data_IF_447700342534
#
_entry.id   IF_447700342534
#
_cell.length_a   1.000
_cell.length_b   1.000
_cell.length_c   1.000
_cell.angle_alpha   90.00
_cell.angle_beta   90.00
_cell.angle_gamma   90.00
#
_symmetry.space_group_name_H-M   'P 1'
#
loop_
_entity.id
_entity.type
_entity.pdbx_description
1 polymer ?
#
# COMPACT_ATOMS: atom_id res chain seq x y z
N UNK A 1 51.06 -40.66 3.92
CA UNK A 1 51.21 -41.60 3.31
C UNK A 1 49.96 -42.03 2.20
N UNK A 2 50.35 -42.35 1.14
CA UNK A 2 49.16 -43.03 0.07
C UNK A 2 48.17 -43.39 -0.07
N UNK A 3 47.46 -42.52 -0.38
CA UNK A 3 46.87 -43.39 -1.89
C UNK A 3 45.61 -44.10 -2.37
N UNK A 4 44.88 -43.66 -2.58
CA UNK A 4 44.29 -43.48 -3.69
C UNK A 4 43.28 -44.34 -4.58
N UNK A 5 42.48 -44.08 -5.55
CA UNK A 5 41.46 -45.07 -6.19
C UNK A 5 40.27 -44.32 -5.99
N UNK A 6 39.47 -43.63 -6.64
CA UNK A 6 39.36 -43.16 -8.31
C UNK A 6 38.28 -44.37 -9.05
N UNK A 7 37.33 -44.23 -9.61
CA UNK A 7 36.93 -44.93 -11.34
C UNK A 7 35.21 -44.66 -10.70
N UNK A 8 34.80 -42.56 -11.11
CA UNK A 8 34.24 -42.88 -12.55
C UNK A 8 32.96 -44.12 -13.08
N UNK A 9 31.40 -43.95 -13.10
CA UNK A 9 31.45 -42.34 -13.70
C UNK A 9 29.86 -42.73 -14.23
N UNK A 10 28.84 -41.45 -13.96
CA UNK A 10 27.62 -41.30 -14.23
C UNK A 10 27.27 -39.95 -15.37
N UNK A 11 27.76 -39.95 -15.93
CA UNK A 11 27.54 -38.67 -16.92
C UNK A 11 26.15 -39.02 -17.51
N UNK A 12 25.60 -38.01 -16.66
CA UNK A 12 24.14 -37.21 -17.69
C UNK A 12 23.81 -35.72 -17.46
N UNK A 13 24.61 -35.05 -18.12
CA UNK A 13 24.51 -33.58 -18.70
C UNK A 13 23.03 -33.29 -18.86
N UNK A 14 22.53 -31.94 -18.58
CA UNK A 14 21.53 -30.94 -18.76
C UNK A 14 21.67 -29.76 -18.04
N UNK A 15 21.92 -28.52 -18.73
CA UNK A 15 22.37 -27.24 -18.29
C UNK A 15 20.47 -26.93 -18.65
N UNK A 16 19.93 -26.71 -17.17
CA UNK A 16 19.11 -25.37 -17.26
C UNK A 16 19.36 -24.76 -15.85
N UNK A 17 19.59 -23.43 -16.39
CA UNK A 17 19.54 -22.26 -15.02
C UNK A 17 18.15 -21.76 -15.10
N UNK A 18 17.93 -21.92 -13.91
CA UNK A 18 16.41 -22.02 -12.95
C UNK A 18 16.23 -21.59 -11.95
N UNK A 19 16.46 -19.89 -11.45
CA UNK A 19 16.44 -19.46 -10.42
C UNK A 19 16.05 -19.80 -9.34
N UNK A 20 16.47 -19.62 -8.03
CA UNK A 20 15.48 -19.99 -7.06
C UNK A 20 13.97 -19.15 -6.41
N UNK A 21 13.16 -19.37 -5.90
CA UNK A 21 11.83 -19.30 -6.02
C UNK A 21 11.93 -18.19 -5.14
N UNK A 22 12.55 -17.03 -5.71
CA UNK A 22 12.20 -16.05 -4.57
C UNK A 22 10.95 -15.71 -4.36
N UNK A 23 11.06 -15.87 -2.79
CA UNK A 23 9.70 -15.37 -2.11
C UNK A 23 9.76 -14.15 -2.28
N UNK A 24 8.76 -13.93 -2.99
CA UNK A 24 8.16 -12.31 -3.25
C UNK A 24 8.04 -11.59 -1.98
N UNK A 25 9.53 -10.92 -2.23
CA UNK A 25 9.29 -9.70 -0.62
C UNK A 25 7.79 -9.26 -0.92
N UNK A 26 7.63 -8.50 0.07
CA UNK A 26 6.31 -7.32 0.30
C UNK A 26 6.80 -5.95 -1.06
N UNK A 27 5.95 -6.03 -1.62
CA UNK A 27 6.14 -5.56 -3.53
C UNK A 27 5.46 -3.96 -2.73
N UNK A 28 6.56 -3.08 -2.11
CA UNK A 28 5.87 -2.03 -1.51
C UNK A 28 5.30 -1.47 -2.55
N UNK A 29 5.34 -1.44 -4.09
CA UNK A 29 4.70 -0.39 -4.96
C UNK A 29 3.12 -1.51 -4.97
N UNK A 30 3.15 -2.72 -5.19
CA UNK A 30 1.75 -2.59 -5.03
C UNK A 30 0.85 -2.77 -3.92
N UNK A 31 1.70 -2.15 -2.94
CA UNK A 31 0.73 -1.40 -1.71
C UNK A 31 0.39 -0.53 -2.15
N UNK A 32 1.16 0.65 -2.30
CA UNK A 32 0.56 1.94 -3.01
C UNK A 32 -0.60 2.59 -4.41
N UNK A 33 -0.42 0.87 -4.86
CA UNK A 33 -1.34 0.73 -5.97
C UNK A 33 -2.71 0.78 -5.89
N UNK A 34 -3.61 0.51 -4.44
CA UNK A 34 -4.39 0.59 -4.62
C UNK A 34 -5.05 1.07 -3.05
N UNK A 35 -4.10 1.94 -2.62
CA UNK A 35 -4.89 2.78 -1.67
C UNK A 35 -5.27 3.93 -1.95
N UNK A 36 -5.07 4.61 -3.03
CA UNK A 36 -6.20 5.79 -3.87
C UNK A 36 -7.52 5.31 -3.71
N UNK A 37 -7.66 4.22 -4.65
CA UNK A 37 -8.94 3.42 -4.91
C UNK A 37 -9.94 3.51 -3.38
N UNK A 38 -8.87 2.58 -2.21
CA UNK A 38 -9.81 2.34 -0.90
C UNK A 38 -10.27 3.72 -0.58
N UNK A 39 -8.84 4.23 -0.27
CA UNK A 39 -9.67 5.73 0.28
C UNK A 39 -11.07 6.65 -0.68
N UNK A 40 -11.28 6.19 -2.09
CA UNK A 40 -12.21 6.93 -2.81
C UNK A 40 -13.41 6.06 -2.67
N UNK A 41 -13.46 5.03 -2.02
CA UNK A 41 -14.33 3.87 -1.98
C UNK A 41 -14.83 4.28 -0.74
N UNK A 42 -14.17 4.08 0.29
CA UNK A 42 -14.20 4.73 2.00
C UNK A 42 -14.99 5.94 1.59
N UNK A 43 -14.46 6.98 1.42
CA UNK A 43 -15.29 8.51 1.16
C UNK A 43 -16.74 8.31 0.52
N UNK A 44 -16.97 7.49 -0.35
CA UNK A 44 -18.43 7.56 -0.94
C UNK A 44 -18.96 6.66 -0.27
N UNK A 45 -18.54 5.75 0.26
CA UNK A 45 -19.32 4.76 1.47
C UNK A 45 -19.64 5.92 2.90
N UNK A 46 -19.05 6.36 2.97
CA UNK A 46 -18.84 7.77 4.50
C UNK A 46 -19.71 8.89 3.91
N UNK A 47 -20.41 8.70 2.39
CA UNK A 47 -21.16 9.62 1.99
C UNK A 47 -20.68 10.92 1.56
N UNK A 48 -19.77 11.01 1.01
CA UNK A 48 -18.69 11.96 0.08
C UNK A 48 -19.26 11.62 -1.55
N UNK A 49 -19.31 12.81 -2.07
CA UNK A 49 -19.91 12.84 -3.86
C UNK A 49 -18.65 11.94 -4.14
N UNK A 50 -18.69 12.09 -5.95
CA UNK A 50 -17.81 11.25 -6.24
C UNK A 50 -16.63 12.21 -6.49
N UNK A 51 -16.61 13.53 -6.69
CA UNK A 51 -15.73 14.48 -7.00
C UNK A 51 -14.82 14.60 -5.82
N UNK A 52 -15.47 14.57 -4.36
CA UNK A 52 -14.94 15.12 -3.43
C UNK A 52 -13.80 13.54 -2.71
N UNK A 53 -14.48 12.77 -3.27
CA UNK A 53 -14.11 11.05 -3.24
C UNK A 53 -12.81 11.25 -3.83
N UNK A 54 -12.55 11.35 -4.99
CA UNK A 54 -11.38 11.50 -6.10
C UNK A 54 -10.26 12.23 -5.52
N UNK A 55 -11.28 13.62 -5.53
CA UNK A 55 -9.91 14.49 -5.05
C UNK A 55 -9.67 14.49 -3.36
N UNK A 56 -9.87 13.73 -2.46
CA UNK A 56 -9.50 13.62 -1.28
C UNK A 56 -8.56 12.56 -1.44
N UNK A 57 -8.55 11.37 -2.15
CA UNK A 57 -7.88 10.01 -2.57
C UNK A 57 -6.40 10.64 -3.32
N UNK A 58 -6.68 11.71 -4.52
CA UNK A 58 -5.53 12.36 -4.56
C UNK A 58 -4.65 13.35 -3.81
N UNK A 59 -5.36 14.02 -3.41
CA UNK A 59 -4.64 14.96 -2.35
C UNK A 59 -3.76 14.01 -1.13
N UNK A 60 -4.29 13.11 -0.71
CA UNK A 60 -3.72 12.09 0.40
C UNK A 60 -2.38 11.08 -0.68
N UNK A 61 -3.13 10.81 -1.43
CA UNK A 61 -1.97 9.98 -2.11
C UNK A 61 -0.50 10.63 -2.89
N UNK A 62 -0.93 12.00 -3.24
CA UNK A 62 -0.13 13.09 -3.29
C UNK A 62 0.86 13.92 -2.40
N UNK A 63 0.86 12.94 -0.76
CA UNK A 63 1.38 13.87 0.22
C UNK A 63 1.58 13.32 1.32
N UNK A 64 1.50 11.36 1.18
CA UNK A 64 1.75 10.45 1.76
C UNK A 64 2.76 9.30 1.16
N UNK A 65 3.62 8.56 1.42
CA UNK A 65 4.58 8.09 0.74
C UNK A 65 4.18 6.33 1.74
N UNK A 66 3.79 5.18 0.80
CA UNK A 66 3.67 3.87 1.35
C UNK A 66 3.33 3.62 2.55
N UNK A 67 3.69 3.25 3.77
CA UNK A 67 3.06 3.44 4.82
C UNK A 67 2.12 3.90 5.36
N UNK A 68 2.60 5.19 5.26
CA UNK A 68 1.20 6.47 5.80
C UNK A 68 0.23 6.54 4.79
N UNK A 69 0.75 6.24 3.45
CA UNK A 69 -0.56 5.79 2.51
C UNK A 69 -1.76 4.54 3.05
N UNK A 70 -1.04 3.88 3.69
CA UNK A 70 -1.78 2.42 3.79
C UNK A 70 -2.62 2.57 4.98
N UNK A 71 -1.68 3.63 6.18
CA UNK A 71 -2.68 3.66 6.89
C UNK A 71 -3.26 4.59 6.88
N UNK A 72 -3.69 5.88 6.01
CA UNK A 72 -4.71 6.42 5.67
C UNK A 72 -5.50 5.27 4.79
N UNK A 73 -5.58 4.38 3.91
CA UNK A 73 -6.26 3.87 3.20
C UNK A 73 -7.43 3.00 4.80
N UNK A 74 -6.81 2.34 5.46
CA UNK A 74 -7.17 1.57 6.42
C UNK A 74 -7.74 2.80 7.30
N UNK A 75 -7.75 3.76 7.94
CA UNK A 75 -8.29 4.89 8.32
C UNK A 75 -10.16 4.88 7.93
N UNK A 76 -10.01 5.22 6.57
CA UNK A 76 -11.26 5.31 6.24
C UNK A 76 -12.30 3.77 5.82
N UNK A 77 -11.26 2.71 5.41
CA UNK A 77 -12.27 1.31 5.16
C UNK A 77 -12.79 0.90 6.79
N UNK A 78 -11.93 1.27 7.46
CA UNK A 78 -12.55 0.57 9.22
C UNK A 78 -13.49 1.44 9.64
N UNK A 79 -13.89 2.93 9.14
CA UNK A 79 -14.78 3.64 9.30
C UNK A 79 -16.33 3.51 9.52
N UNK A 80 -17.13 3.18 10.26
CA UNK A 80 -18.28 2.77 9.94
C UNK A 80 -19.22 3.73 10.33
N UNK A 81 -18.56 5.28 10.27
CA UNK A 81 -19.55 6.39 9.96
C UNK A 81 -18.50 7.91 9.81
N UNK A 82 -19.00 8.79 9.32
CA UNK A 82 -17.87 9.88 9.58
C UNK A 82 -16.71 10.43 10.67
N UNK A 83 -18.20 10.07 11.50
CA UNK A 83 -17.64 10.64 13.40
C UNK A 83 -16.04 9.33 13.45
N UNK A 84 -16.29 7.84 13.47
CA UNK A 84 -15.67 7.14 13.38
C UNK A 84 -14.26 7.56 12.48
N UNK A 85 -14.59 8.08 11.43
CA UNK A 85 -13.14 8.61 10.43
C UNK A 85 -12.28 9.19 10.80
N UNK A 86 -13.27 10.58 11.80
CA UNK A 86 -12.73 11.79 12.18
C UNK A 86 -12.27 11.08 13.62
N UNK A 87 -12.53 10.49 14.15
CA UNK A 87 -11.93 9.86 15.61
C UNK A 87 -10.32 9.34 14.96
N UNK A 88 -10.13 8.44 13.72
CA UNK A 88 -9.28 7.63 13.34
C UNK A 88 -7.52 8.75 13.51
N UNK A 89 -8.70 9.61 12.43
CA UNK A 89 -7.65 10.78 11.68
C UNK A 89 -6.89 11.58 12.63
N UNK A 90 -7.86 11.86 13.94
CA UNK A 90 -6.98 12.63 14.76
C UNK A 90 -6.42 11.59 15.69
N UNK A 91 -6.05 10.41 15.39
CA UNK A 91 -5.48 9.46 16.44
C UNK A 91 -4.37 8.95 15.84
N UNK A 92 -3.95 9.00 14.34
CA UNK A 92 -3.15 8.76 13.42
C UNK A 92 -1.78 9.39 14.20
N UNK A 93 -1.10 8.76 13.16
CA UNK A 93 0.20 9.48 12.95
C UNK A 93 0.24 11.13 12.39
N UNK A 94 1.27 11.54 12.50
CA UNK A 94 1.42 13.05 12.15
C UNK A 94 0.90 13.61 10.86
N UNK A 95 1.98 13.12 9.78
CA UNK A 95 1.81 12.79 8.52
C UNK A 95 0.14 12.75 7.74
N UNK A 96 -0.21 11.37 8.01
CA UNK A 96 -1.32 11.43 8.02
C UNK A 96 -2.63 12.24 8.33
N UNK A 97 -2.73 12.95 9.93
CA UNK A 97 -3.88 13.40 10.14
C UNK A 97 -3.31 14.66 9.39
N UNK A 98 -2.41 14.80 8.89
CA UNK A 98 -1.79 16.63 8.45
C UNK A 98 -2.71 15.92 6.70
N UNK A 99 -2.25 15.38 6.28
CA UNK A 99 -3.25 14.41 4.56
C UNK A 99 -4.38 14.65 5.11
N UNK A 100 -5.05 14.31 5.52
CA UNK A 100 -6.38 14.23 6.23
C UNK A 100 -7.28 15.41 6.21
N UNK A 101 -6.23 16.30 7.20
CA UNK A 101 -6.86 17.59 7.46
C UNK A 101 -6.46 18.46 5.69
N UNK A 102 -5.62 18.24 5.49
CA UNK A 102 -5.58 19.24 3.86
C UNK A 102 -6.33 19.28 3.13
N UNK A 103 -6.56 17.83 3.22
CA UNK A 103 -7.53 17.46 1.49
C UNK A 103 -8.77 17.78 2.16
N UNK A 104 -9.30 18.09 3.27
CA UNK A 104 -10.34 18.67 3.88
C UNK A 104 -10.77 20.02 3.20
N UNK A 105 -9.81 20.71 3.68
CA UNK A 105 -9.61 22.48 3.39
C UNK A 105 -9.63 22.46 1.51
N UNK A 106 -8.83 21.56 1.12
CA UNK A 106 -8.70 21.94 -0.35
C UNK A 106 -9.66 20.92 -1.38
N UNK A 107 -10.22 19.95 -0.92
CA UNK A 107 -11.76 19.18 -1.67
C UNK A 107 -13.04 20.36 -1.15
N UNK A 108 -12.91 21.34 -0.02
CA UNK A 108 -14.51 21.65 0.20
C UNK A 108 -14.43 23.40 -0.63
N UNK A 109 -13.08 23.27 -0.96
CA UNK A 109 -12.69 25.26 -1.74
C UNK A 109 -13.14 24.40 -3.26
N UNK A 110 -13.04 23.34 -3.54
CA UNK A 110 -12.91 23.22 -4.90
C UNK A 110 -14.32 22.57 -5.68
N UNK A 111 -15.50 22.99 -5.24
CA UNK A 111 -17.09 23.16 -5.23
C UNK A 111 -17.43 24.04 -5.75
#
# INVERSE_FOLDING_TARGET
>A
MRSAGALAALFLAACASGGAPDAPGPDLNAASGGADARIRDGMARLGASPARGECFAARIAGALDGEDEEEAARIVEDAADRRAMRAGVLAAPGPVRRAFIGANFGCSLAQ
#
